data_IF_918187585208
#
_entry.id   IF_918187585208
#
_cell.length_a   1.000
_cell.length_b   1.000
_cell.length_c   1.000
_cell.angle_alpha   90.00
_cell.angle_beta   90.00
_cell.angle_gamma   90.00
#
_symmetry.space_group_name_H-M   'P 1'
#
loop_
_entity.id
_entity.type
_entity.pdbx_description
1 polymer ?
#
# COMPACT_ATOMS: atom_id res chain seq x y z
N UNK A 1 -37.66 -36.43 -13.35
CA UNK A 1 -36.18 -37.03 -13.59
C UNK A 1 -35.08 -35.82 -13.45
N UNK A 2 -34.73 -36.19 -12.10
CA UNK A 2 -33.83 -35.09 -11.11
C UNK A 2 -32.15 -36.17 -11.71
N UNK A 3 -31.32 -35.99 -12.54
CA UNK A 3 -30.33 -36.21 -12.46
C UNK A 3 -29.28 -36.51 -11.74
N UNK A 4 -28.05 -37.14 -11.50
CA UNK A 4 -27.24 -37.29 -10.08
C UNK A 4 -25.96 -37.04 -10.26
N UNK A 5 -26.51 -35.19 -10.16
CA UNK A 5 -25.55 -34.55 -10.86
C UNK A 5 -25.24 -33.22 -10.03
N UNK A 6 -25.84 -32.87 -8.61
CA UNK A 6 -25.94 -32.22 -7.44
C UNK A 6 -24.91 -32.29 -6.47
N UNK A 7 -24.67 -33.20 -6.19
CA UNK A 7 -24.02 -33.76 -5.15
C UNK A 7 -22.60 -33.56 -4.81
N UNK A 8 -21.88 -32.84 -5.77
CA UNK A 8 -20.73 -31.86 -5.81
C UNK A 8 -20.69 -30.95 -5.07
N UNK A 9 -21.95 -29.83 -5.39
CA UNK A 9 -21.68 -28.68 -5.60
C UNK A 9 -21.54 -27.87 -4.18
N UNK A 10 -21.67 -28.42 -2.99
CA UNK A 10 -22.31 -28.54 -1.63
C UNK A 10 -20.58 -28.41 -0.76
N UNK A 11 -19.50 -29.21 -1.34
CA UNK A 11 -18.69 -29.54 -0.47
C UNK A 11 -17.58 -28.09 -0.30
N UNK A 12 -17.57 -27.70 -1.42
CA UNK A 12 -16.42 -26.91 -2.00
C UNK A 12 -16.99 -25.26 -0.91
N UNK A 13 -18.21 -24.87 -0.69
CA UNK A 13 -18.34 -23.28 0.14
C UNK A 13 -17.93 -23.61 1.49
N UNK A 14 -17.93 -24.95 1.88
CA UNK A 14 -17.61 -25.34 3.44
C UNK A 14 -16.10 -24.90 3.48
N UNK A 15 -15.26 -25.53 2.31
CA UNK A 15 -13.75 -25.20 2.74
C UNK A 15 -13.22 -24.04 2.31
N UNK A 16 -14.23 -23.17 1.44
CA UNK A 16 -13.93 -21.86 1.25
C UNK A 16 -13.92 -21.16 2.64
N UNK A 17 -15.31 -21.39 3.77
CA UNK A 17 -15.88 -20.74 4.73
C UNK A 17 -14.68 -21.17 5.13
N UNK A 18 -14.05 -22.06 5.82
CA UNK A 18 -13.02 -22.70 6.78
C UNK A 18 -11.56 -21.65 6.40
N UNK A 19 -11.20 -21.47 5.44
CA UNK A 19 -10.03 -20.90 4.69
C UNK A 19 -10.44 -19.38 5.24
N UNK A 20 -11.62 -18.84 5.00
CA UNK A 20 -12.17 -17.50 5.14
C UNK A 20 -11.59 -17.38 6.93
N UNK A 21 -12.36 -18.27 7.76
CA UNK A 21 -12.22 -18.18 9.16
C UNK A 21 -11.05 -18.21 9.79
N UNK A 22 -10.18 -19.23 9.23
CA UNK A 22 -8.83 -19.14 9.65
C UNK A 22 -8.06 -18.35 9.43
N UNK A 23 -7.90 -17.73 8.10
CA UNK A 23 -7.55 -16.61 7.75
C UNK A 23 -7.84 -14.89 8.54
N UNK A 24 -9.09 -15.61 9.07
CA UNK A 24 -9.76 -14.09 9.64
C UNK A 24 -9.52 -14.27 11.34
N UNK A 25 -8.95 -15.05 11.87
CA UNK A 25 -8.55 -15.19 13.26
C UNK A 25 -6.85 -14.63 13.46
N UNK A 26 -5.80 -14.86 12.22
CA UNK A 26 -4.72 -14.30 12.20
C UNK A 26 -4.83 -12.87 12.03
N UNK A 27 -5.54 -12.82 10.76
CA UNK A 27 -5.98 -11.12 10.10
C UNK A 27 -6.57 -10.67 11.19
N UNK A 28 -7.51 -11.22 12.04
CA UNK A 28 -8.39 -10.03 13.06
C UNK A 28 -7.35 -10.01 14.60
N UNK A 29 -6.10 -10.95 14.58
CA UNK A 29 -5.04 -10.63 15.28
C UNK A 29 -4.28 -9.54 15.54
N UNK A 30 -3.95 -9.63 13.85
CA UNK A 30 -3.00 -8.45 13.07
C UNK A 30 -4.03 -7.49 12.96
N UNK A 31 -5.12 -7.44 12.31
CA UNK A 31 -5.99 -6.24 12.53
C UNK A 31 -6.26 -5.24 14.28
N UNK A 32 -6.19 -6.47 15.18
CA UNK A 32 -6.33 -5.72 16.52
C UNK A 32 -4.85 -4.72 16.73
N UNK A 33 -3.81 -5.48 16.42
CA UNK A 33 -2.57 -4.32 16.65
C UNK A 33 -2.07 -3.50 15.64
N UNK A 34 -2.76 -3.90 14.68
CA UNK A 34 -2.91 -2.74 13.23
C UNK A 34 -4.34 -1.78 13.04
N UNK A 35 -4.91 -0.88 14.17
CA UNK A 35 -5.59 -0.13 14.06
C UNK A 35 -5.75 0.96 13.55
N UNK A 36 -5.30 1.07 12.57
CA UNK A 36 -4.91 1.78 11.41
C UNK A 36 -6.16 1.99 10.25
N UNK A 37 -6.91 2.83 9.50
CA UNK A 37 -7.80 2.23 8.16
C UNK A 37 -7.68 1.94 7.16
N UNK A 38 -7.40 0.83 6.61
CA UNK A 38 -7.63 -0.07 5.10
C UNK A 38 -8.84 0.09 4.85
N UNK A 39 -9.56 0.89 5.00
CA UNK A 39 -11.10 0.99 4.37
C UNK A 39 -11.53 2.59 4.41
N UNK A 40 -12.07 2.40 3.06
CA UNK A 40 -12.12 3.39 1.87
C UNK A 40 -12.63 4.93 2.70
N UNK A 41 -11.59 6.06 2.31
CA UNK A 41 -12.28 7.40 3.15
C UNK A 41 -11.81 7.75 4.38
N UNK A 42 -11.69 6.97 5.07
CA UNK A 42 -11.67 7.24 6.37
C UNK A 42 -10.88 7.46 7.69
N UNK A 43 -9.60 7.59 6.93
CA UNK A 43 -8.15 8.44 7.71
C UNK A 43 -7.96 9.85 7.64
N UNK A 44 -8.60 10.53 8.21
CA UNK A 44 -7.96 12.19 8.74
C UNK A 44 -6.81 12.35 8.16
N UNK A 45 -6.04 11.76 9.70
CA UNK A 45 -4.59 11.83 9.56
C UNK A 45 -3.50 11.19 8.20
N UNK A 46 -4.04 10.54 7.32
CA UNK A 46 -3.07 10.23 5.98
C UNK A 46 -3.71 10.95 5.41
N UNK A 47 -4.64 11.41 5.29
CA UNK A 47 -5.04 12.22 4.06
C UNK A 47 -4.32 13.67 4.44
N UNK A 48 -4.34 14.19 5.81
CA UNK A 48 -3.88 15.07 6.33
C UNK A 48 -1.87 15.04 5.23
N UNK A 49 -1.44 13.95 6.31
CA UNK A 49 -0.07 13.67 5.54
C UNK A 49 0.45 13.50 4.15
N UNK A 50 -0.51 12.67 3.75
CA UNK A 50 -0.32 12.79 2.15
C UNK A 50 -0.95 14.41 1.37
N UNK A 51 -1.63 15.44 2.03
CA UNK A 51 -1.74 16.73 1.34
C UNK A 51 -0.39 17.44 1.74
N UNK A 52 -0.04 17.08 2.80
CA UNK A 52 1.94 17.92 3.03
C UNK A 52 2.64 17.22 2.31
N UNK A 53 2.90 15.74 2.27
CA UNK A 53 3.79 15.32 0.95
C UNK A 53 3.29 15.92 -0.75
N UNK A 54 2.05 16.11 -0.74
CA UNK A 54 1.88 16.08 -2.12
C UNK A 54 2.24 18.01 -2.64
N UNK A 55 2.41 18.76 -1.57
CA UNK A 55 2.86 20.15 -1.34
C UNK A 55 4.22 19.89 -1.21
N UNK A 56 4.96 18.97 -0.38
CA UNK A 56 6.75 19.31 -0.76
C UNK A 56 6.82 18.79 -2.02
N UNK A 57 6.01 18.18 -2.87
CA UNK A 57 6.34 17.63 -3.87
C UNK A 57 5.88 19.30 -5.17
N UNK A 58 5.32 19.48 -4.76
CA UNK A 58 4.68 20.52 -5.69
C UNK A 58 6.02 21.81 -4.97
N UNK A 59 6.19 21.83 -4.34
CA UNK A 59 7.34 22.90 -3.91
C UNK A 59 8.72 22.76 -3.94
N UNK A 60 8.62 21.49 -4.74
CA UNK A 60 10.06 20.53 -5.52
C UNK A 60 10.92 20.52 -4.33
N UNK A 61 10.36 20.18 -3.21
CA UNK A 61 11.45 19.63 -2.02
C UNK A 61 12.45 18.64 -2.67
N UNK A 62 13.66 18.45 -2.22
CA UNK A 62 14.20 17.28 -2.80
C UNK A 62 14.19 16.14 -2.05
N UNK A 63 13.62 15.27 -2.01
CA UNK A 63 13.31 14.40 -1.02
C UNK A 63 14.60 13.18 -1.13
N UNK A 64 15.52 13.26 -2.12
CA UNK A 64 16.94 13.21 -1.97
C UNK A 64 17.50 13.14 -0.90
N UNK A 65 17.75 14.76 -0.65
CA UNK A 65 18.33 15.52 0.50
C UNK A 65 17.72 15.13 2.05
N UNK A 66 16.01 15.22 1.82
CA UNK A 66 15.22 14.89 2.99
C UNK A 66 15.58 13.13 3.48
N UNK A 67 15.73 11.96 2.78
CA UNK A 67 16.21 11.02 2.76
C UNK A 67 17.37 10.83 3.28
N UNK A 68 18.50 11.85 3.08
CA UNK A 68 20.30 11.67 3.41
C UNK A 68 20.31 12.52 4.82
N UNK A 69 19.79 13.28 5.08
CA UNK A 69 19.24 14.04 6.38
C UNK A 69 18.07 12.91 7.35
N UNK A 70 17.88 11.94 7.39
CA UNK A 70 16.66 11.29 7.94
C UNK A 70 17.03 10.76 9.33
N UNK A 71 18.72 11.01 9.91
CA UNK A 71 18.95 10.36 11.20
C UNK A 71 19.46 11.85 11.44
N UNK A 72 19.29 12.84 11.12
CA UNK A 72 20.09 14.31 11.44
C UNK A 72 18.62 15.37 11.90
N UNK A 73 19.01 16.00 12.76
CA UNK A 73 18.28 16.60 13.60
C UNK A 73 18.45 18.37 12.87
N UNK A 74 17.36 18.97 12.75
CA UNK A 74 16.91 20.22 12.22
C UNK A 74 15.61 20.37 11.49
N UNK A 75 15.51 21.08 10.18
CA UNK A 75 14.54 21.52 9.54
C UNK A 75 13.46 20.64 9.09
N UNK A 76 14.33 19.42 8.83
CA UNK A 76 14.15 17.91 7.84
C UNK A 76 13.19 16.72 8.97
N UNK A 77 13.11 16.96 10.39
CA UNK A 77 13.08 16.39 11.24
C UNK A 77 11.01 16.51 11.22
N UNK A 78 11.01 17.58 11.00
CA UNK A 78 9.54 17.20 10.45
C UNK A 78 8.91 17.11 9.49
N UNK A 79 9.89 16.65 8.70
CA UNK A 79 9.22 16.70 6.81
C UNK A 79 9.18 15.21 7.04
N UNK A 80 10.73 14.18 7.97
CA UNK A 80 10.60 12.69 7.81
C UNK A 80 9.43 11.81 8.25
N UNK A 81 9.20 12.13 8.99
CA UNK A 81 7.69 11.22 9.60
C UNK A 81 7.10 11.86 8.61
N UNK A 82 6.55 12.61 8.11
CA UNK A 82 5.26 12.64 7.02
C UNK A 82 5.34 11.77 5.70
N UNK A 83 6.90 12.01 5.08
CA UNK A 83 6.66 11.24 4.24
C UNK A 83 7.08 9.92 4.25
N UNK A 84 7.50 9.36 5.46
CA UNK A 84 7.87 7.98 6.19
C UNK A 84 6.33 7.62 6.37
N UNK A 85 5.24 8.29 6.74
CA UNK A 85 4.15 7.92 7.10
C UNK A 85 3.21 7.47 5.75
N UNK A 86 3.35 8.24 5.06
CA UNK A 86 2.96 8.25 3.50
C UNK A 86 3.25 6.96 2.83
N UNK A 87 4.41 6.38 2.46
CA UNK A 87 5.24 5.44 1.91
C UNK A 87 4.78 4.80 2.51
N UNK A 88 4.76 4.05 4.16
CA UNK A 88 4.09 2.68 4.88
C UNK A 88 2.97 2.34 4.52
N UNK A 89 1.69 3.80 4.49
CA UNK A 89 0.30 3.59 3.95
C UNK A 89 0.34 3.10 2.66
N UNK A 90 1.23 3.58 2.11
CA UNK A 90 1.36 3.08 0.75
C UNK A 90 1.73 1.60 0.61
N UNK A 91 2.78 1.42 1.05
CA UNK A 91 3.69 -0.19 1.33
C UNK A 91 2.55 -1.01 1.80
N UNK A 92 1.91 -0.67 2.97
CA UNK A 92 0.42 -1.54 3.24
C UNK A 92 0.10 -1.90 2.62
N UNK A 93 -0.88 -0.51 1.88
CA UNK A 93 -2.24 -0.61 0.48
C UNK A 93 -0.89 -1.66 -0.64
N UNK A 94 -0.05 -1.75 -0.82
CA UNK A 94 0.56 -2.72 -1.97
C UNK A 94 0.74 -3.97 -1.24
N UNK A 95 0.76 -4.49 -0.24
CA UNK A 95 1.20 -5.15 0.36
C UNK A 95 -0.48 -5.71 0.34
N UNK A 96 -1.42 -5.34 1.05
CA UNK A 96 -2.60 -5.76 1.18
C UNK A 96 -3.20 -6.10 -0.30
N UNK A 97 -3.59 -5.55 -1.44
CA UNK A 97 -3.48 -5.64 -2.90
C UNK A 97 -3.15 -6.64 -3.35
N UNK A 98 -1.62 -7.40 -3.18
CA UNK A 98 -0.78 -7.99 -3.43
C UNK A 98 -1.69 -9.33 -3.22
N UNK A 99 -1.80 -9.29 -1.71
CA UNK A 99 -2.71 -10.74 -0.83
C UNK A 99 -3.93 -10.72 -0.93
N UNK A 100 -4.51 -9.95 -1.62
CA UNK A 100 -6.22 -10.22 -2.28
C UNK A 100 -6.87 -9.49 -1.35
N UNK A 101 -6.39 -8.78 -0.24
CA UNK A 101 -7.06 -8.04 1.05
C UNK A 101 -7.58 -6.81 0.85
N UNK A 102 -7.38 -6.24 -0.34
CA UNK A 102 -7.96 -4.76 -0.85
C UNK A 102 -8.24 -5.36 -2.27
N UNK A 103 -9.45 -5.05 -3.13
CA UNK A 103 -9.58 -5.54 -3.97
C UNK A 103 -9.07 -4.44 -4.81
N UNK A 104 -9.48 -4.46 -6.10
CA UNK A 104 -9.19 -3.78 -7.59
C UNK A 104 -9.71 -2.62 -7.39
N UNK A 105 -10.77 -1.79 -6.76
CA UNK A 105 -11.20 -1.11 -6.11
C UNK A 105 -10.47 0.49 -5.70
N UNK A 106 -9.31 -0.59 -5.14
CA UNK A 106 -8.28 0.15 -4.32
C UNK A 106 -7.19 0.58 -5.05
N UNK A 107 -6.82 -0.98 -5.61
CA UNK A 107 -5.63 -0.39 -6.79
C UNK A 107 -5.93 0.89 -7.85
N UNK A 108 -7.53 0.94 -8.82
CA UNK A 108 -8.20 1.67 -9.37
C UNK A 108 -7.77 3.35 -8.78
N UNK A 109 -8.18 3.06 -7.15
CA UNK A 109 -8.07 4.62 -6.71
C UNK A 109 -7.12 5.21 -6.28
N UNK A 110 -6.04 4.54 -6.19
CA UNK A 110 -4.61 4.81 -6.07
C UNK A 110 -3.98 5.15 -7.58
N UNK A 111 -5.10 4.87 -8.89
CA UNK A 111 -5.24 6.19 -9.41
C UNK A 111 -4.50 7.23 -10.18
N UNK A 112 -3.81 7.31 -10.82
CA UNK A 112 -2.85 8.46 -11.95
C UNK A 112 -1.39 8.36 -10.65
N UNK A 113 -1.58 8.49 -9.64
CA UNK A 113 -1.18 8.73 -8.38
C UNK A 113 0.41 7.87 -7.97
N UNK A 114 0.21 6.65 -8.00
CA UNK A 114 1.34 5.65 -7.45
C UNK A 114 2.68 5.77 -8.70
N UNK A 115 2.36 5.61 -10.13
CA UNK A 115 3.53 6.15 -10.59
C UNK A 115 4.05 7.37 -10.55
N UNK A 116 3.52 8.26 -10.32
CA UNK A 116 3.75 9.88 -9.77
C UNK A 116 4.43 9.62 -8.46
N UNK A 117 3.80 8.84 -7.70
CA UNK A 117 4.15 8.77 -6.14
C UNK A 117 5.73 7.90 -6.21
N UNK A 118 6.05 7.05 -6.86
CA UNK A 118 7.39 5.81 -7.21
C UNK A 118 8.09 7.18 -7.77
N UNK A 119 8.21 7.65 -8.58
CA UNK A 119 8.70 8.46 -9.23
C UNK A 119 9.13 9.04 -8.03
N UNK A 120 8.91 10.22 -7.82
CA UNK A 120 9.17 11.12 -6.51
C UNK A 120 9.39 10.64 -4.90
N UNK A 121 9.21 9.16 -4.45
CA UNK A 121 9.21 8.52 -3.53
C UNK A 121 10.62 7.60 -3.40
N UNK A 122 10.96 7.44 -5.44
CA UNK A 122 12.25 6.85 -5.22
C UNK A 122 13.48 6.95 -4.77
N UNK A 123 13.89 8.02 -4.67
CA UNK A 123 15.22 8.85 -3.97
C UNK A 123 15.52 8.33 -2.46
N UNK A 124 13.98 8.78 -2.10
CA UNK A 124 14.02 8.10 -0.29
C UNK A 124 13.75 7.05 -0.42
N UNK A 125 13.02 6.06 -1.12
CA UNK A 125 13.18 4.15 -0.49
C UNK A 125 14.30 3.86 -1.19
N UNK A 126 15.72 4.33 -1.95
CA UNK A 126 16.64 4.19 -2.11
C UNK A 126 17.49 4.01 -1.17
N UNK A 127 17.47 5.33 -0.34
CA UNK A 127 18.52 5.31 0.92
C UNK A 127 17.88 4.60 2.02
N UNK A 128 16.47 4.70 1.93
CA UNK A 128 16.09 3.74 3.30
C UNK A 128 16.87 2.26 3.35
N UNK A 129 16.68 1.77 1.86
CA UNK A 129 17.47 0.40 1.38
C UNK A 129 18.42 0.81 2.11
N UNK A 130 19.60 1.25 1.70
CA UNK A 130 20.64 1.62 2.29
C UNK A 130 21.24 1.38 3.72
N UNK A 131 20.35 2.46 4.30
CA UNK A 131 20.22 2.52 5.46
C UNK A 131 20.21 1.32 6.66
N UNK A 132 18.59 0.64 6.08
CA UNK A 132 18.73 -0.58 6.55
C UNK A 132 18.90 -1.96 5.76
N UNK A 133 20.05 -2.08 5.31
CA UNK A 133 20.47 -2.70 4.51
C UNK A 133 19.71 -4.03 4.01
N UNK A 134 18.95 -3.55 3.19
CA UNK A 134 17.26 -4.21 2.42
C UNK A 134 17.05 -3.70 1.46
N UNK A 135 17.32 -4.98 0.30
CA UNK A 135 17.06 -3.84 -0.82
C UNK A 135 15.14 -4.27 -1.29
N UNK A 136 14.79 -5.17 -0.68
CA UNK A 136 13.72 -5.58 -0.84
C UNK A 136 12.38 -4.34 0.16
N UNK A 137 12.94 -3.78 0.89
CA UNK A 137 11.67 -2.39 1.87
C UNK A 137 10.98 -1.70 0.21
N UNK A 138 9.79 -1.97 0.26
CA UNK A 138 9.38 -1.30 -0.40
C UNK A 138 8.84 -1.72 -2.17
N UNK A 139 9.45 -3.00 -2.13
CA UNK A 139 8.99 -3.95 -3.23
C UNK A 139 7.92 -3.90 -3.82
N UNK A 140 6.54 -4.47 -3.00
CA UNK A 140 5.34 -4.22 -3.28
C UNK A 140 4.81 -3.28 -4.10
N UNK A 141 5.39 -2.06 -3.48
CA UNK A 141 4.76 -1.09 -4.01
C UNK A 141 5.69 -0.53 -5.72
N UNK A 142 6.90 -0.93 -5.80
CA UNK A 142 7.11 -1.26 -6.71
C UNK A 142 7.04 -1.96 -7.88
N UNK A 143 6.38 -3.48 -7.49
CA UNK A 143 5.83 -3.80 -8.29
C UNK A 143 4.29 -3.52 -8.52
N UNK A 144 3.41 -2.85 -7.72
CA UNK A 144 2.42 -2.45 -7.97
C UNK A 144 2.47 -1.18 -9.25
N UNK A 145 3.33 -0.40 -9.07
CA UNK A 145 3.86 0.68 -9.77
C UNK A 145 4.20 0.13 -10.98
N UNK A 146 5.20 -0.89 -11.33
CA UNK A 146 5.41 -1.44 -12.58
C UNK A 146 3.92 -2.08 -13.09
N UNK A 147 3.45 -3.03 -12.70
CA UNK A 147 2.07 -3.10 -12.56
C UNK A 147 1.35 -2.20 -13.58
N UNK A 148 1.29 -1.43 -13.22
CA UNK A 148 0.38 -0.10 -13.87
C UNK A 148 1.25 0.36 -14.74
N UNK A 149 2.53 0.96 -14.93
CA UNK A 149 3.07 1.16 -15.80
C UNK A 149 2.87 0.37 -17.30
N UNK A 150 2.70 -1.07 -17.08
CA UNK A 150 2.76 -1.89 -17.96
C UNK A 150 1.11 -2.15 -18.54
N UNK A 151 0.02 -2.10 -18.05
CA UNK A 151 -1.07 -1.94 -18.29
C UNK A 151 -2.38 -0.67 -17.67
N UNK A 152 -1.63 0.13 -18.82
CA UNK A 152 -2.73 1.49 -18.50
C UNK A 152 -3.82 1.91 -18.77
N UNK A 153 -4.39 0.53 -19.12
CA UNK A 153 -5.56 0.54 -19.83
C UNK A 153 -6.92 -0.12 -18.97
N UNK A 154 -6.67 -0.85 -18.23
CA UNK A 154 -7.88 -1.16 -17.48
C UNK A 154 -8.27 -0.45 -16.23
N UNK A 155 -8.12 0.80 -16.31
CA UNK A 155 -8.84 1.87 -15.42
C UNK A 155 -9.61 2.93 -16.24
N UNK A 156 -10.68 2.64 -16.91
CA UNK A 156 -11.63 3.49 -17.17
C UNK A 156 -12.87 3.34 -16.02
N UNK A 157 -13.60 4.21 -15.78
CA UNK A 157 -14.32 4.68 -14.54
C UNK A 157 -15.10 2.67 -14.17
#
# INVERSE_FOLDING_TARGET
MAGPGTCVATAYPAFCAYIQVKQGKHQARQKAAIGLPVSGGGNPHYRQRRRVCLNMRRNRENFTSLACKIQEKGEHESKNPVVSDVLNAIGFTAVGIKGGISGESVYRRMGGGVLADRKTLKPYIMELRRLNNNDRLFCEFERLADRRGNNPSKTGP
#
